data_IF_127803363417
#
_entry.id   IF_127803363417
#
_cell.length_a   1.000
_cell.length_b   1.000
_cell.length_c   1.000
_cell.angle_alpha   90.00
_cell.angle_beta   90.00
_cell.angle_gamma   90.00
#
_symmetry.space_group_name_H-M   'P 1'
#
loop_
_entity.id
_entity.type
_entity.pdbx_description
1 polymer ?
#
# COMPACT_ATOMS: atom_id res chain seq x y z
N UNK A 1 51.01 -0.66 -8.04
CA UNK A 1 50.46 -1.31 -7.76
C UNK A 1 49.64 -1.97 -9.03
N UNK A 2 49.29 -2.99 -9.36
CA UNK A 2 48.85 -3.44 -10.53
C UNK A 2 47.34 -3.34 -10.63
N UNK A 3 47.04 -2.92 -11.69
CA UNK A 3 45.78 -2.41 -11.98
C UNK A 3 44.76 -3.95 -11.56
N UNK A 4 45.47 -5.10 -11.57
CA UNK A 4 44.44 -6.35 -10.98
C UNK A 4 44.01 -6.30 -9.70
N UNK A 5 45.35 -5.54 -8.45
CA UNK A 5 45.34 -5.77 -6.87
C UNK A 5 44.23 -4.41 -6.79
N UNK A 6 44.30 -3.88 -7.48
CA UNK A 6 43.34 -2.22 -6.82
C UNK A 6 41.78 -2.83 -7.84
N UNK A 7 41.74 -3.66 -8.15
CA UNK A 7 40.44 -4.23 -9.12
C UNK A 7 39.93 -4.97 -7.94
N UNK A 8 40.35 -5.60 -7.52
CA UNK A 8 40.36 -7.40 -6.25
C UNK A 8 39.85 -6.03 -4.93
N UNK A 9 40.70 -5.24 -4.42
CA UNK A 9 40.35 -4.63 -3.33
C UNK A 9 39.11 -4.08 -3.29
N UNK A 10 38.70 -3.38 -4.34
CA UNK A 10 37.63 -2.71 -4.69
C UNK A 10 35.88 -3.61 -4.83
N UNK A 11 36.57 -4.23 -5.37
CA UNK A 11 35.51 -5.35 -5.22
C UNK A 11 35.11 -6.39 -3.82
N UNK A 12 36.15 -6.21 -3.27
CA UNK A 12 36.07 -6.96 -1.87
C UNK A 12 35.43 -5.96 -0.86
N UNK A 13 35.62 -4.71 -0.78
CA UNK A 13 35.32 -4.14 -0.31
C UNK A 13 33.37 -3.44 -0.78
N UNK A 14 33.05 -3.00 -1.87
CA UNK A 14 31.96 -2.98 -2.12
C UNK A 14 31.25 -4.39 -1.65
N UNK A 15 31.96 -5.80 -2.71
CA UNK A 15 30.96 -6.69 -2.15
C UNK A 15 30.49 -6.89 -0.48
N UNK A 16 31.43 -6.31 0.67
CA UNK A 16 31.15 -6.13 2.00
C UNK A 16 30.40 -5.46 2.32
N UNK A 17 29.68 -4.65 1.63
CA UNK A 17 28.57 -3.53 1.49
C UNK A 17 27.04 -3.77 1.63
N UNK A 18 26.17 -3.09 2.02
CA UNK A 18 25.08 -3.22 1.70
C UNK A 18 24.12 -3.00 0.52
N UNK A 19 24.31 -3.47 -0.21
CA UNK A 19 23.43 -2.28 -1.97
C UNK A 19 22.91 -1.67 -1.26
N UNK A 20 21.54 -2.07 -0.52
CA UNK A 20 20.63 -1.67 -0.19
C UNK A 20 20.91 0.28 0.07
N UNK A 21 22.03 0.14 1.11
CA UNK A 21 22.80 1.77 2.09
C UNK A 21 23.66 2.49 0.40
N UNK A 22 23.53 1.59 -0.70
CA UNK A 22 24.11 2.12 -2.21
C UNK A 22 22.97 2.42 -2.81
N UNK A 23 21.69 1.91 -2.82
CA UNK A 23 20.70 2.90 -3.42
C UNK A 23 19.58 3.77 -2.46
N UNK A 24 20.23 3.56 -1.27
CA UNK A 24 18.72 4.66 -0.58
C UNK A 24 19.88 6.21 -0.80
N UNK A 25 19.27 6.69 -1.73
CA UNK A 25 19.54 8.06 -1.63
C UNK A 25 19.32 9.10 -0.28
N UNK A 26 19.88 10.29 -0.03
CA UNK A 26 19.86 11.25 1.01
C UNK A 26 18.73 11.68 1.31
N UNK A 27 18.11 11.92 0.27
CA UNK A 27 16.39 12.33 0.26
C UNK A 27 15.47 11.36 0.73
N UNK A 28 15.84 10.02 0.54
CA UNK A 28 15.18 8.80 1.32
C UNK A 28 15.61 8.78 3.12
N UNK A 29 14.78 9.47 3.38
CA UNK A 29 14.97 9.41 5.13
C UNK A 29 13.90 8.28 5.72
N UNK A 30 13.89 8.10 7.13
CA UNK A 30 13.32 6.82 7.57
C UNK A 30 11.77 7.48 7.82
N UNK A 31 11.26 9.00 7.95
CA UNK A 31 9.89 8.76 8.00
C UNK A 31 9.47 8.70 6.60
N UNK A 32 10.28 9.22 5.61
CA UNK A 32 9.69 8.69 4.16
C UNK A 32 9.70 7.57 4.22
N UNK A 33 9.94 6.70 4.70
CA UNK A 33 9.90 4.60 3.96
C UNK A 33 8.94 4.46 5.14
N UNK A 34 8.71 5.16 6.41
CA UNK A 34 7.80 4.40 7.65
C UNK A 34 6.78 5.23 6.74
N UNK A 35 6.31 6.62 6.55
CA UNK A 35 5.24 6.84 5.38
C UNK A 35 4.80 5.98 4.47
N UNK A 36 5.66 5.49 3.74
CA UNK A 36 5.33 5.06 2.40
C UNK A 36 4.70 3.37 3.35
N UNK A 37 5.41 2.72 4.27
CA UNK A 37 4.64 1.79 4.70
C UNK A 37 3.49 1.80 5.36
N UNK A 38 3.04 3.07 6.21
CA UNK A 38 2.29 3.24 6.16
C UNK A 38 0.53 2.99 5.25
N UNK A 39 0.97 4.08 4.17
CA UNK A 39 -0.14 3.67 3.60
C UNK A 39 -0.05 2.52 2.44
N UNK A 40 0.85 1.40 2.17
CA UNK A 40 0.74 0.28 1.88
C UNK A 40 -0.14 -0.56 2.82
N UNK A 41 0.33 -0.35 4.11
CA UNK A 41 -0.83 -1.09 4.53
C UNK A 41 -2.09 -0.32 4.68
N UNK A 42 -2.43 0.89 4.60
CA UNK A 42 -3.89 1.60 4.40
C UNK A 42 -4.49 1.18 3.26
N UNK A 43 -3.60 0.90 1.52
CA UNK A 43 -4.27 -0.34 0.96
C UNK A 43 -4.65 -1.14 0.93
N UNK A 44 -3.98 -2.17 1.83
CA UNK A 44 -3.99 -3.57 2.53
C UNK A 44 -5.49 -3.58 2.86
N UNK A 45 -5.42 -2.50 3.97
CA UNK A 45 -6.90 -2.64 4.92
C UNK A 45 -7.83 -2.15 3.95
N UNK A 46 -7.67 -1.19 2.98
CA UNK A 46 -8.80 -0.66 1.53
C UNK A 46 -9.62 -1.88 0.88
N UNK A 47 -8.42 -2.97 0.44
CA UNK A 47 -8.82 -4.17 -0.49
C UNK A 47 -9.29 -5.43 0.59
N UNK A 48 -8.96 -5.17 1.52
CA UNK A 48 -9.85 -6.62 2.83
C UNK A 48 -11.29 -6.08 2.68
N UNK A 49 -11.30 -4.31 3.46
CA UNK A 49 -13.21 -3.97 3.23
C UNK A 49 -14.03 -4.21 2.06
N UNK A 50 -12.81 -3.72 0.69
CA UNK A 50 -13.66 -3.97 -0.61
C UNK A 50 -13.73 -5.20 -0.57
N UNK A 51 -13.29 -6.30 -0.96
CA UNK A 51 -13.70 -7.71 -0.71
C UNK A 51 -14.60 -8.33 0.10
N UNK A 52 -14.90 -7.41 1.38
CA UNK A 52 -15.52 -7.62 2.46
C UNK A 52 -16.62 -7.07 1.40
N UNK A 53 -17.32 -5.88 1.24
CA UNK A 53 -18.20 -5.80 0.57
C UNK A 53 -18.27 -5.74 -0.63
N UNK A 54 -18.13 -6.49 -1.71
CA UNK A 54 -18.15 -7.36 -2.63
C UNK A 54 -18.96 -8.37 -2.30
N UNK A 55 -18.42 -9.22 -1.12
CA UNK A 55 -18.95 -10.77 -0.88
C UNK A 55 -19.99 -10.71 -0.22
N UNK A 56 -20.60 -8.95 0.40
CA UNK A 56 -21.92 -8.48 1.16
C UNK A 56 -22.75 -8.56 0.16
N UNK A 57 -22.79 -8.18 -0.98
CA UNK A 57 -23.60 -7.51 -1.85
C UNK A 57 -23.47 -8.87 -2.87
N UNK A 58 -22.32 -9.53 -3.14
CA UNK A 58 -23.13 -10.70 -3.87
C UNK A 58 -24.19 -12.11 -3.17
N UNK A 59 -24.55 -11.72 -1.91
CA UNK A 59 -25.55 -12.51 -1.23
C UNK A 59 -26.66 -13.02 -1.49
N UNK A 60 -26.83 -13.99 -1.68
CA UNK A 60 -28.59 -14.11 -2.70
C UNK A 60 -29.95 -13.38 -2.14
N UNK A 61 -29.63 -13.41 -0.54
CA UNK A 61 -30.49 -12.18 0.11
C UNK A 61 -30.49 -10.77 -0.36
N UNK A 62 -29.02 -10.05 -0.32
CA UNK A 62 -29.02 -8.94 -1.04
C UNK A 62 -29.08 -8.81 -2.47
N UNK A 63 -28.49 -9.57 -3.32
CA UNK A 63 -28.46 -9.57 -4.88
C UNK A 63 -28.43 -8.28 -5.53
N UNK A 64 -27.31 -7.76 -4.75
CA UNK A 64 -26.67 -6.34 -5.89
C UNK A 64 -25.56 -6.89 -6.43
N UNK A 65 -25.49 -7.51 -7.33
CA UNK A 65 -24.10 -7.91 -8.25
C UNK A 65 -24.09 -6.77 -8.87
N UNK A 66 -24.30 -5.50 -9.08
CA UNK A 66 -23.64 -4.25 -9.96
C UNK A 66 -22.16 -4.06 -9.09
N UNK A 67 -22.89 -3.72 -7.51
CA UNK A 67 -22.10 -3.48 -6.39
C UNK A 67 -20.93 -4.07 -6.03
N UNK A 68 -21.10 -5.62 -6.47
CA UNK A 68 -20.49 -6.42 -6.02
C UNK A 68 -19.15 -6.38 -7.32
N UNK A 69 -19.52 -6.04 -8.54
CA UNK A 69 -18.16 -6.23 -8.92
C UNK A 69 -17.82 -4.96 -9.16
N UNK A 70 -18.27 -3.79 -8.63
CA UNK A 70 -17.47 -2.94 -8.62
C UNK A 70 -16.39 -2.72 -7.00
N UNK A 71 -16.94 -3.43 -5.91
CA UNK A 71 -16.21 -3.64 -4.99
C UNK A 71 -15.39 -4.40 -5.02
N UNK A 72 -15.19 -5.28 -6.18
CA UNK A 72 -13.93 -6.48 -6.91
C UNK A 72 -12.50 -5.67 -6.85
N UNK A 73 -13.29 -4.99 -7.99
CA UNK A 73 -12.85 -3.74 -9.06
C UNK A 73 -11.67 -2.81 -8.51
N UNK A 74 -12.60 -2.36 -7.09
CA UNK A 74 -12.40 -1.67 -6.20
C UNK A 74 -10.58 -2.34 -5.30
N UNK A 75 -11.36 -3.67 -5.24
CA UNK A 75 -10.23 -4.20 -4.04
C UNK A 75 -9.11 -4.70 -5.21
N UNK A 76 -9.15 -4.71 -6.57
CA UNK A 76 -8.47 -5.19 -7.32
C UNK A 76 -7.11 -3.92 -7.27
N UNK A 77 -7.63 -2.99 -7.75
CA UNK A 77 -6.90 -1.88 -7.21
C UNK A 77 -6.21 -1.31 -6.10
N UNK A 78 -6.42 -0.99 -5.20
CA UNK A 78 -6.23 -1.27 -4.08
C UNK A 78 -4.69 -2.28 -3.94
N UNK A 79 -4.81 -3.58 -4.09
CA UNK A 79 -4.06 -4.52 -4.02
C UNK A 79 -2.75 -4.15 -5.30
N UNK A 80 -3.50 -3.69 -5.84
CA UNK A 80 -2.43 -3.63 -7.04
C UNK A 80 -1.39 -2.49 -6.83
N UNK A 81 -1.83 -0.94 -6.12
CA UNK A 81 -1.85 0.17 -6.01
C UNK A 81 -0.41 0.03 -5.13
N UNK A 82 -1.42 -0.88 -3.17
CA UNK A 82 -0.03 -1.66 -2.32
C UNK A 82 1.45 -2.20 -3.22
N UNK A 83 0.89 -3.00 -3.80
CA UNK A 83 2.38 -3.74 -4.91
C UNK A 83 3.15 -2.91 -5.20
N UNK A 84 2.39 -1.77 -6.34
CA UNK A 84 4.12 -0.95 -7.14
C UNK A 84 4.05 -0.17 -5.22
N UNK A 85 3.75 0.05 -4.76
CA UNK A 85 4.30 1.11 -3.78
C UNK A 85 5.15 0.32 -3.17
N UNK A 86 4.99 -1.17 -2.25
CA UNK A 86 5.93 -2.29 -1.86
C UNK A 86 6.97 -2.05 -2.66
N UNK A 87 6.81 -1.87 -4.06
CA UNK A 87 8.03 -2.07 -5.18
C UNK A 87 8.70 -0.67 -5.18
N UNK A 88 8.05 0.22 -5.14
CA UNK A 88 8.89 1.53 -5.09
C UNK A 88 9.83 1.79 -3.98
N UNK A 89 8.79 1.44 -2.41
CA UNK A 89 9.84 1.27 -1.30
C UNK A 89 11.15 0.57 -1.47
N UNK A 90 11.26 -0.01 -2.25
CA UNK A 90 12.29 -1.51 -2.12
C UNK A 90 13.41 -1.00 -3.17
N UNK A 91 12.58 -0.63 -4.03
CA UNK A 91 13.64 0.17 -5.06
C UNK A 91 14.35 0.92 -4.56
N UNK A 92 14.27 2.23 -3.95
CA UNK A 92 14.68 3.29 -3.08
C UNK A 92 15.53 2.59 -1.53
N UNK A 93 15.92 1.20 -1.69
CA UNK A 93 16.39 1.13 -0.57
C UNK A 93 15.78 0.52 0.96
N UNK A 94 14.40 0.82 0.94
CA UNK A 94 13.64 0.57 1.84
C UNK A 94 13.32 -0.56 1.71
N UNK A 95 12.96 -1.37 3.43
CA UNK A 95 12.60 -2.44 3.87
C UNK A 95 10.89 -2.65 3.85
N UNK A 96 10.43 -3.34 2.91
CA UNK A 96 8.71 -3.96 3.46
C UNK A 96 9.08 -4.84 4.86
N UNK A 97 7.99 -4.12 5.62
CA UNK A 97 7.63 -4.57 7.22
C UNK A 97 6.08 -4.76 6.99
N UNK A 98 5.33 -6.38 6.70
CA UNK A 98 3.79 -6.39 6.58
C UNK A 98 3.47 -6.43 8.55
N UNK A 99 2.12 -5.56 8.59
CA UNK A 99 1.58 -5.69 9.53
C UNK A 99 0.27 -6.71 9.49
N UNK A 100 -0.49 -6.87 10.36
CA UNK A 100 -1.83 -7.87 10.79
C UNK A 100 -2.96 -6.64 10.31
N UNK A 101 -3.54 -7.27 8.82
CA UNK A 101 -4.45 -6.25 9.03
C UNK A 101 -5.92 -6.60 9.49
N UNK A 102 -6.43 -5.70 10.01
CA UNK A 102 -7.92 -5.90 10.57
C UNK A 102 -8.92 -6.47 10.13
N UNK A 103 -9.75 -7.12 10.79
CA UNK A 103 -11.09 -7.46 9.78
C UNK A 103 -12.48 -6.33 9.94
N UNK A 104 -12.29 -6.25 8.75
CA UNK A 104 -13.69 -4.83 8.43
C UNK A 104 -15.04 -5.44 9.28
N UNK A 105 -15.14 -4.10 9.98
CA UNK A 105 -15.94 -3.96 11.29
C UNK A 105 -17.27 -3.41 10.16
N UNK A 106 -17.72 -3.64 9.37
CA UNK A 106 -18.81 -3.32 8.11
C UNK A 106 -19.82 -4.67 8.31
N UNK A 107 -21.27 -4.33 7.85
CA UNK A 107 -22.52 -5.55 8.51
C UNK A 107 -23.30 -4.74 7.62
N UNK A 108 -24.07 -5.28 6.45
CA UNK A 108 -24.79 -5.30 5.63
C UNK A 108 -26.08 -5.66 6.78
N UNK A 109 -27.14 -4.90 6.75
CA UNK A 109 -28.61 -5.17 7.03
C UNK A 109 -29.10 -6.27 6.04
N UNK A 110 -29.42 -7.18 6.88
CA UNK A 110 -30.24 -8.29 6.06
C UNK A 110 -31.57 -8.17 5.31
N UNK A 111 -32.48 -7.13 6.19
CA UNK A 111 -33.76 -6.68 6.22
C UNK A 111 -34.10 -5.19 6.70
N UNK A 112 -34.34 -4.06 5.66
CA UNK A 112 -34.33 -3.64 4.37
C UNK A 112 -33.11 -4.12 4.43
N UNK A 113 -32.44 -4.15 3.10
CA UNK A 113 -31.04 -4.15 2.46
C UNK A 113 -31.26 -2.53 2.32
N UNK A 114 -30.10 -1.94 2.50
CA UNK A 114 -29.55 -0.74 2.99
C UNK A 114 -28.24 -0.38 1.95
N UNK A 115 -28.45 0.37 1.03
CA UNK A 115 -27.07 0.31 0.13
C UNK A 115 -26.06 1.56 0.30
N UNK A 116 -26.72 2.39 0.95
CA UNK A 116 -26.11 3.87 1.43
C UNK A 116 -24.16 3.74 2.28
N UNK A 117 -25.38 2.85 3.65
CA UNK A 117 -23.75 2.82 4.47
C UNK A 117 -22.83 2.05 3.89
N UNK A 118 -22.69 1.22 2.94
CA UNK A 118 -21.59 0.75 2.42
C UNK A 118 -20.94 1.45 1.31
N UNK A 119 -21.75 2.40 0.51
CA UNK A 119 -21.02 3.29 -0.06
C UNK A 119 -20.42 4.46 0.60
N UNK A 120 -21.06 5.51 1.52
CA UNK A 120 -20.04 6.03 2.64
C UNK A 120 -19.25 5.25 2.95
N UNK A 121 -19.14 4.05 3.59
CA UNK A 121 -17.69 3.79 4.08
C UNK A 121 -16.48 3.63 3.13
N UNK A 122 -17.08 3.22 2.25
CA UNK A 122 -16.17 3.25 0.41
C UNK A 122 -15.52 4.87 0.49
N UNK A 123 -16.65 5.70 0.68
CA UNK A 123 -15.96 6.96 0.33
C UNK A 123 -15.46 7.52 1.38
N UNK A 124 -15.47 6.99 2.36
CA UNK A 124 -14.61 7.28 3.79
C UNK A 124 -13.23 6.89 3.77
N UNK A 125 -13.34 5.71 3.22
CA UNK A 125 -11.98 5.26 2.62
C UNK A 125 -11.12 5.83 1.75
N UNK A 126 -11.84 5.58 0.60
CA UNK A 126 -11.10 6.69 -0.25
C UNK A 126 -10.73 8.24 0.05
N UNK A 127 -11.39 8.61 0.58
CA UNK A 127 -11.05 10.09 1.45
C UNK A 127 -9.96 10.38 2.63
N UNK A 128 -9.65 8.73 3.13
CA UNK A 128 -8.63 8.89 3.89
C UNK A 128 -7.26 8.17 3.23
N UNK A 129 -7.22 7.49 1.72
CA UNK A 129 -6.60 7.42 1.09
C UNK A 129 -5.54 8.62 0.24
N UNK A 130 -6.84 9.05 0.05
CA UNK A 130 -6.64 10.61 -0.58
C UNK A 130 -6.06 11.59 0.29
N UNK A 131 -6.40 11.58 1.15
CA UNK A 131 -5.91 12.70 2.56
C UNK A 131 -4.51 12.00 2.94
N UNK A 132 -4.65 10.75 2.99
CA UNK A 132 -2.96 10.42 3.14
C UNK A 132 -1.89 10.45 1.93
N UNK A 133 -2.06 10.32 0.62
CA UNK A 133 -1.59 10.34 -0.23
C UNK A 133 -0.78 12.02 -0.76
N UNK A 134 -1.91 12.57 -0.35
CA UNK A 134 -1.56 14.20 -0.17
C UNK A 134 -0.49 14.78 0.63
N UNK A 135 -0.62 14.05 2.20
CA UNK A 135 0.65 14.27 3.22
C UNK A 135 1.72 13.10 2.36
N UNK A 136 1.99 12.54 2.44
CA UNK A 136 2.89 11.58 1.60
C UNK A 136 3.35 12.73 0.16
N UNK A 137 2.75 13.16 -0.69
CA UNK A 137 3.69 14.16 -1.80
C UNK A 137 3.87 15.31 -1.43
N UNK A 138 3.35 15.72 -0.16
CA UNK A 138 3.42 17.30 0.92
C UNK A 138 5.23 16.82 1.18
N UNK A 139 5.54 15.33 2.44
CA UNK A 139 6.48 15.19 2.78
C UNK A 139 7.82 15.05 1.67
N UNK A 140 7.41 14.56 0.58
CA UNK A 140 8.09 14.75 -0.70
C UNK A 140 8.93 15.94 -1.29
N UNK A 141 7.80 16.64 -1.53
CA UNK A 141 8.17 18.18 -1.44
C UNK A 141 8.58 19.02 -0.73
N UNK A 142 9.10 18.54 0.66
CA UNK A 142 9.37 19.60 1.66
C UNK A 142 11.43 18.84 1.47
N UNK A 143 11.54 17.65 1.25
CA UNK A 143 12.48 16.60 1.06
C UNK A 143 14.12 18.02 0.84
N UNK A 144 15.02 18.13 1.54
CA UNK A 144 16.26 18.73 1.31
C UNK A 144 16.58 18.40 0.26
#
# INVERSE_FOLDING_TARGET
MSSKEDAAKIISEISSQNIDELVRGSTFTNEVEESIRGHIHSELDAWFLFRKLAGDCARANISLHGFAMLWERCAAESFIEAHWLEKYLIQRGGRSRPTAIAAPKCEWPDSPVEPVRPVKEALETHKSLLEDLERLCSLADNMP
#
